data_IF_010141345988
#
_entry.id   IF_010141345988
#
_cell.length_a   1.000
_cell.length_b   1.000
_cell.length_c   1.000
_cell.angle_alpha   90.00
_cell.angle_beta   90.00
_cell.angle_gamma   90.00
#
_symmetry.space_group_name_H-M   'P 1'
#
loop_
_entity.id
_entity.type
_entity.pdbx_description
1 polymer ?
#
# COMPACT_ATOMS: atom_id res chain seq x y z
N UNK A 1 -7.63 -22.62 -11.79
CA UNK A 1 -7.15 -21.22 -11.54
C UNK A 1 -5.79 -20.79 -10.14
N UNK A 2 -5.06 -19.90 -10.69
CA UNK A 2 -3.90 -20.15 -9.85
C UNK A 2 -4.16 -19.86 -8.70
N UNK A 3 -3.59 -20.07 -7.82
CA UNK A 3 -3.19 -19.90 -6.32
C UNK A 3 -2.66 -18.50 -6.16
N UNK A 4 -2.82 -17.17 -6.44
CA UNK A 4 -2.38 -16.01 -6.66
C UNK A 4 -1.57 -15.65 -5.11
N UNK A 5 -2.70 -16.08 -3.85
CA UNK A 5 -2.32 -15.75 -2.51
C UNK A 5 -1.44 -16.65 -2.09
N UNK A 6 -1.33 -17.90 -2.15
CA UNK A 6 -0.09 -18.84 -2.14
C UNK A 6 1.12 -17.94 -2.44
N UNK A 7 1.80 -17.50 -3.55
CA UNK A 7 2.79 -17.08 -4.09
C UNK A 7 2.98 -15.78 -3.52
N UNK A 8 2.17 -14.71 -3.40
CA UNK A 8 2.61 -13.59 -2.80
C UNK A 8 3.15 -13.37 -1.17
N UNK A 9 2.03 -14.65 -0.82
CA UNK A 9 2.23 -14.59 0.47
C UNK A 9 4.19 -15.41 0.76
N UNK A 10 4.44 -16.34 0.00
CA UNK A 10 5.78 -16.92 -0.33
C UNK A 10 6.85 -16.12 -0.16
N UNK A 11 6.85 -14.86 -0.78
CA UNK A 11 7.45 -14.05 -1.44
C UNK A 11 7.30 -12.64 -0.46
N UNK A 12 6.63 -12.59 0.24
CA UNK A 12 6.14 -11.43 1.16
C UNK A 12 7.59 -10.51 1.59
N UNK A 13 8.13 -11.00 2.71
CA UNK A 13 9.47 -10.88 3.47
C UNK A 13 10.56 -10.59 2.43
N UNK A 14 10.51 -10.56 0.75
CA UNK A 14 11.55 -10.69 0.16
C UNK A 14 11.33 -9.40 -1.15
N UNK A 15 9.87 -9.52 -1.34
CA UNK A 15 9.90 -9.11 -2.42
C UNK A 15 10.05 -7.18 -2.38
N UNK A 16 10.73 -6.83 -3.11
CA UNK A 16 10.61 -4.86 -3.22
C UNK A 16 10.07 -4.88 -4.49
N UNK A 17 9.02 -3.67 -4.32
CA UNK A 17 8.33 -3.08 -4.99
C UNK A 17 8.90 -1.61 -5.45
N UNK A 18 9.13 -1.48 -6.80
CA UNK A 18 10.34 -0.13 -7.32
C UNK A 18 9.44 0.60 -8.17
N UNK A 19 8.34 0.42 -8.49
CA UNK A 19 7.85 1.41 -9.54
C UNK A 19 7.44 2.32 -9.15
N UNK A 20 8.40 3.55 -9.51
CA UNK A 20 7.93 4.91 -8.83
C UNK A 20 6.44 5.60 -8.55
N UNK A 21 5.72 5.96 -7.95
CA UNK A 21 4.59 6.94 -7.42
C UNK A 21 4.61 8.01 -8.56
N UNK A 22 3.70 8.33 -9.14
CA UNK A 22 3.37 9.86 -9.72
C UNK A 22 2.97 10.62 -9.03
N UNK A 23 3.66 11.19 -8.12
CA UNK A 23 3.21 12.64 -7.14
C UNK A 23 2.34 13.75 -7.86
N UNK A 24 3.17 14.39 -8.92
CA UNK A 24 3.11 15.17 -9.86
C UNK A 24 1.63 15.01 -10.21
N UNK A 25 1.15 13.93 -11.09
CA UNK A 25 0.30 13.80 -11.48
C UNK A 25 -1.09 13.44 -10.63
N UNK A 26 -0.73 12.42 -9.44
CA UNK A 26 -1.90 12.50 -8.19
C UNK A 26 -1.94 13.49 -7.84
N UNK A 27 -1.47 14.88 -7.21
CA UNK A 27 -1.50 15.82 -6.41
C UNK A 27 -2.46 16.90 -7.57
N UNK A 28 -2.77 16.72 -8.35
CA UNK A 28 -3.51 17.26 -9.14
C UNK A 28 -5.01 16.84 -9.54
N UNK A 29 -5.31 15.57 -9.18
CA UNK A 29 -6.81 15.53 -8.57
C UNK A 29 -7.12 14.67 -7.52
N UNK A 30 -5.99 14.87 -6.92
CA UNK A 30 -6.10 14.23 -5.50
C UNK A 30 -6.03 15.21 -4.14
N UNK A 31 -7.09 16.13 -3.77
CA UNK A 31 -6.46 16.85 -2.19
C UNK A 31 -6.19 16.16 -1.51
N UNK A 32 -5.18 16.39 -0.49
CA UNK A 32 -4.63 15.88 0.82
C UNK A 32 -5.70 15.74 2.03
N UNK A 33 -7.15 16.32 1.33
CA UNK A 33 -8.39 15.82 2.65
C UNK A 33 -8.79 14.43 1.64
N UNK A 34 -8.51 14.22 0.26
CA UNK A 34 -9.43 13.01 -0.35
C UNK A 34 -9.21 11.60 0.83
N UNK A 35 -10.01 10.98 0.60
CA UNK A 35 -10.42 9.23 0.93
C UNK A 35 -9.75 8.38 -0.23
N UNK A 36 -8.54 7.76 0.25
CA UNK A 36 -7.86 7.40 -0.93
C UNK A 36 -7.99 5.69 -0.59
N UNK A 37 -8.10 4.98 -1.71
CA UNK A 37 -7.95 3.59 -1.47
C UNK A 37 -7.01 2.97 -2.58
N UNK A 38 -6.05 1.94 -2.13
CA UNK A 38 -4.95 1.57 -2.44
C UNK A 38 -5.12 0.23 -3.21
N UNK A 39 -5.52 -0.31 -3.72
CA UNK A 39 -6.38 -1.61 -4.34
C UNK A 39 -4.86 -2.76 -4.91
N UNK A 40 -4.36 -3.63 -4.11
CA UNK A 40 -3.53 -4.13 -4.04
C UNK A 40 -2.39 -3.26 -3.66
N UNK A 41 -2.49 -2.69 -2.46
CA UNK A 41 -1.12 -1.80 -1.81
C UNK A 41 0.18 -2.75 -1.61
N UNK A 42 -0.27 -4.08 -1.52
CA UNK A 42 0.99 -5.06 -1.13
C UNK A 42 1.47 -5.10 0.22
N UNK A 43 2.74 -4.45 0.79
CA UNK A 43 3.10 -4.20 1.78
C UNK A 43 3.06 -2.51 2.22
N UNK A 44 2.31 -1.76 1.60
CA UNK A 44 1.54 -0.32 1.35
C UNK A 44 2.90 0.32 1.53
N UNK A 45 3.76 0.21 1.01
CA UNK A 45 5.12 1.09 0.00
C UNK A 45 4.57 2.57 -0.22
N UNK A 46 3.28 2.79 -1.28
CA UNK A 46 2.91 3.50 -1.74
C UNK A 46 1.92 4.76 -0.76
N UNK A 47 1.57 3.87 0.06
CA UNK A 47 0.79 4.60 1.34
C UNK A 47 1.04 5.07 2.07
N UNK A 48 2.83 4.91 2.43
CA UNK A 48 4.07 5.30 3.44
C UNK A 48 3.98 6.66 2.56
N UNK A 49 4.24 6.48 1.30
CA UNK A 49 4.63 7.76 0.44
C UNK A 49 3.32 8.78 0.76
N UNK A 50 2.31 8.16 0.43
CA UNK A 50 0.85 9.11 0.34
C UNK A 50 1.50 9.52 1.76
N UNK A 51 1.34 8.74 2.94
CA UNK A 51 1.12 9.85 4.09
C UNK A 51 2.22 10.30 4.73
N UNK A 52 3.67 10.47 3.99
CA UNK A 52 4.60 11.30 3.82
C UNK A 52 4.48 12.45 3.44
N UNK A 53 3.48 12.62 2.17
CA UNK A 53 3.36 13.70 1.69
C UNK A 53 2.05 14.22 2.10
N UNK A 54 1.49 13.98 3.15
CA UNK A 54 0.77 14.69 4.08
C UNK A 54 -0.65 13.87 3.87
N UNK A 55 -1.03 12.90 2.98
CA UNK A 55 -2.51 12.42 3.06
C UNK A 55 -3.17 11.59 4.13
N UNK A 56 -3.66 11.59 5.19
CA UNK A 56 -4.04 10.81 6.29
C UNK A 56 -5.29 10.05 6.00
N UNK A 57 -6.02 10.27 5.04
CA UNK A 57 -7.02 9.30 4.82
C UNK A 57 -6.93 7.86 3.98
N UNK A 58 -6.56 6.96 4.37
CA UNK A 58 -5.44 6.02 3.72
C UNK A 58 -6.05 4.44 4.05
N UNK A 59 -6.63 3.92 3.12
CA UNK A 59 -6.99 2.33 3.01
C UNK A 59 -6.43 1.92 2.16
N UNK A 60 -6.01 0.65 2.85
CA UNK A 60 -4.93 -0.29 1.43
C UNK A 60 -5.59 -1.27 1.78
N UNK A 61 -5.30 -2.31 0.40
CA UNK A 61 -6.40 -3.36 0.54
C UNK A 61 -5.60 -4.67 -0.18
N UNK A 62 -4.92 -5.71 0.46
CA UNK A 62 -4.36 -6.92 -0.41
C UNK A 62 -4.65 -8.26 0.39
N UNK A 63 -5.01 -8.85 -0.93
CA UNK A 63 -5.51 -10.42 -0.53
C UNK A 63 -4.12 -11.40 0.41
N UNK A 64 -2.80 -10.71 0.23
CA UNK A 64 -1.69 -11.18 0.70
C UNK A 64 -1.58 -10.76 2.34
N UNK A 65 -2.30 -11.85 3.32
CA UNK A 65 -2.49 -11.61 4.45
C UNK A 65 -0.46 -11.36 5.07
N UNK A 66 0.50 -11.54 4.46
CA UNK A 66 1.86 -11.88 4.52
C UNK A 66 1.94 -10.47 4.08
N UNK A 67 1.97 -10.19 3.36
CA UNK A 67 2.26 -8.35 2.46
C UNK A 67 1.53 -7.61 3.64
N UNK A 68 0.06 -7.65 4.22
CA UNK A 68 -0.50 -6.61 4.92
C UNK A 68 0.05 -6.54 6.77
N UNK A 69 0.57 -7.79 6.97
CA UNK A 69 1.17 -8.16 8.38
C UNK A 69 2.61 -7.96 7.96
N UNK A 70 3.44 -7.73 7.20
CA UNK A 70 4.75 -6.47 6.65
C UNK A 70 4.43 -5.36 6.89
N UNK A 71 3.41 -4.78 6.14
CA UNK A 71 3.31 -3.68 6.08
C UNK A 71 2.93 -2.60 8.01
N UNK A 72 1.82 -3.64 8.35
CA UNK A 72 1.55 -3.09 9.97
C UNK A 72 2.46 -3.24 10.52
N UNK A 73 3.92 -4.00 10.27
CA UNK A 73 5.27 -3.77 11.16
C UNK A 73 6.07 -2.89 10.21
N UNK A 74 6.15 -2.36 8.81
CA UNK A 74 6.65 -1.54 8.67
C UNK A 74 6.43 -0.10 8.75
N UNK A 75 5.00 0.25 8.98
CA UNK A 75 4.20 1.40 8.77
C UNK A 75 3.08 1.40 9.79
N UNK A 76 3.40 1.53 11.09
CA UNK A 76 2.46 0.87 12.23
C UNK A 76 1.37 2.45 12.51
N UNK A 77 1.92 3.48 10.88
CA UNK A 77 1.21 4.73 11.78
C UNK A 77 0.58 5.17 10.14
N UNK A 78 0.40 4.00 9.30
CA UNK A 78 -0.31 4.38 7.81
C UNK A 78 -1.64 4.17 8.61
N UNK A 79 -2.73 4.27 7.92
CA UNK A 79 -4.30 4.14 7.76
C UNK A 79 -4.02 2.52 7.63
N UNK A 80 -5.76 2.26 7.57
CA UNK A 80 -5.77 1.03 7.69
C UNK A 80 -5.27 0.03 6.35
N UNK A 81 -4.79 -0.80 7.01
CA UNK A 81 -4.02 -2.14 5.84
C UNK A 81 -5.50 -3.66 6.43
N UNK A 82 -5.83 -4.02 4.98
CA UNK A 82 -7.01 -4.76 5.06
C UNK A 82 -6.46 -6.17 3.58
#
# INVERSE_FOLDING_TARGET
MSNQSTYWDSVAEKKEFTHPFNFANFEIIAPKKANILDYGCGYGRIMNELYTAGYQHLVGLDFSTQLIARGQRLFPYIGKLV
#
